data_IF_735007243105
#
_entry.id   IF_735007243105
#
_cell.length_a   1.000
_cell.length_b   1.000
_cell.length_c   1.000
_cell.angle_alpha   90.00
_cell.angle_beta   90.00
_cell.angle_gamma   90.00
#
_symmetry.space_group_name_H-M   'P 1'
#
loop_
_entity.id
_entity.type
_entity.pdbx_description
1 polymer ?
#
# COMPACT_ATOMS: atom_id res chain seq x y z
N UNK A 1 9.01 5.65 -11.77
CA UNK A 1 11.00 6.32 -11.68
C UNK A 1 11.15 6.93 -10.91
N UNK A 2 12.29 7.38 -9.57
CA UNK A 2 12.37 8.14 -8.97
C UNK A 2 12.69 9.13 -9.82
N UNK A 3 12.85 10.66 -9.46
CA UNK A 3 13.39 11.88 -10.58
C UNK A 3 14.36 12.22 -10.77
N UNK A 4 15.31 11.69 -9.81
CA UNK A 4 16.78 11.80 -9.33
C UNK A 4 17.34 11.03 -11.11
N UNK A 5 17.10 9.82 -11.05
CA UNK A 5 17.19 9.02 -12.30
C UNK A 5 16.69 9.69 -13.38
N UNK A 6 15.68 10.86 -13.45
CA UNK A 6 15.04 11.01 -14.66
C UNK A 6 16.06 12.54 -14.75
N UNK A 7 16.60 13.32 -14.15
CA UNK A 7 17.61 14.17 -14.24
C UNK A 7 18.86 13.89 -14.73
N UNK A 8 19.80 12.65 -13.66
CA UNK A 8 20.82 11.60 -14.63
C UNK A 8 20.55 11.25 -15.89
N UNK A 9 19.77 11.00 -16.48
CA UNK A 9 19.54 10.81 -17.44
C UNK A 9 19.62 11.95 -18.56
N UNK A 10 18.88 12.78 -18.39
CA UNK A 10 18.61 14.00 -19.18
C UNK A 10 19.69 14.70 -19.09
N UNK A 11 20.11 14.84 -18.12
CA UNK A 11 21.93 15.32 -18.21
C UNK A 11 23.14 14.59 -19.15
N UNK A 12 22.75 13.56 -18.94
CA UNK A 12 23.73 11.82 -19.61
C UNK A 12 23.84 12.49 -21.54
N UNK A 13 22.52 12.88 -21.87
CA UNK A 13 21.99 13.14 -23.23
C UNK A 13 22.53 14.50 -23.58
N UNK A 14 22.76 15.37 -22.37
CA UNK A 14 23.21 16.88 -22.60
C UNK A 14 22.11 17.82 -22.73
N UNK A 15 21.11 17.82 -22.06
CA UNK A 15 20.24 18.70 -21.84
C UNK A 15 20.68 19.63 -20.57
N UNK A 16 20.60 20.51 -20.99
CA UNK A 16 21.02 21.88 -19.96
C UNK A 16 19.79 22.53 -18.96
N UNK A 17 19.43 22.27 -17.99
CA UNK A 17 18.53 23.00 -16.96
C UNK A 17 18.46 22.72 -15.66
N UNK A 18 18.27 23.94 -14.74
CA UNK A 18 18.08 24.42 -13.62
C UNK A 18 16.85 23.42 -13.22
N UNK A 19 15.75 23.52 -13.34
CA UNK A 19 14.59 22.53 -13.10
C UNK A 19 14.45 21.93 -13.76
N UNK A 20 13.62 20.43 -13.50
CA UNK A 20 12.87 19.60 -14.13
C UNK A 20 11.00 19.60 -12.80
N UNK A 21 10.63 19.98 -13.89
CA UNK A 21 8.81 20.22 -12.91
C UNK A 21 8.16 19.05 -13.50
N UNK A 22 6.97 18.52 -12.75
CA UNK A 22 5.64 17.92 -13.23
C UNK A 22 4.85 18.40 -14.26
N UNK A 23 4.62 18.55 -15.47
CA UNK A 23 3.55 19.08 -16.10
C UNK A 23 2.94 18.58 -17.21
N UNK A 24 1.65 18.97 -17.89
CA UNK A 24 0.88 18.44 -18.59
C UNK A 24 0.37 19.05 -19.44
N UNK A 25 -0.05 19.08 -20.92
CA UNK A 25 -1.43 20.13 -21.54
C UNK A 25 -2.54 19.44 -21.52
N UNK A 26 -3.05 18.59 -20.60
CA UNK A 26 -4.58 18.14 -20.70
C UNK A 26 -5.18 17.15 -19.68
N UNK A 27 -4.00 16.22 -19.51
CA UNK A 27 -4.60 15.37 -18.02
C UNK A 27 -3.23 14.57 -17.75
N UNK A 28 -2.88 15.06 -16.34
CA UNK A 28 -1.87 14.57 -15.65
C UNK A 28 -1.32 12.81 -16.24
N UNK A 29 -0.63 12.51 -17.30
CA UNK A 29 0.10 11.54 -17.69
C UNK A 29 1.41 11.36 -16.24
N UNK A 30 2.17 10.53 -15.67
CA UNK A 30 2.81 10.21 -15.09
C UNK A 30 4.02 10.20 -15.59
N UNK A 31 4.59 10.36 -16.93
CA UNK A 31 5.52 10.46 -17.40
C UNK A 31 5.98 12.09 -18.39
N UNK A 32 5.23 13.07 -18.22
CA UNK A 32 5.29 13.99 -18.77
C UNK A 32 6.04 15.48 -17.96
N UNK A 33 6.80 15.96 -18.28
CA UNK A 33 7.82 16.86 -17.11
C UNK A 33 8.30 18.15 -18.06
N UNK A 34 8.42 19.33 -17.53
CA UNK A 34 8.80 20.72 -17.63
C UNK A 34 10.76 20.44 -17.43
N UNK A 35 11.45 21.16 -18.59
CA UNK A 35 12.61 21.32 -18.36
C UNK A 35 12.83 23.14 -18.38
N UNK A 36 12.88 23.25 -17.28
CA UNK A 36 13.38 24.86 -17.06
C UNK A 36 14.19 25.73 -17.04
N UNK A 37 15.31 26.43 -17.92
CA UNK A 37 16.57 26.95 -17.78
C UNK A 37 16.61 28.21 -17.43
N UNK A 38 16.22 28.60 -15.94
CA UNK A 38 16.22 30.23 -15.42
C UNK A 38 16.96 31.42 -16.15
N UNK A 39 17.90 31.06 -17.24
CA UNK A 39 18.69 31.90 -17.92
C UNK A 39 17.31 32.07 -19.36
N UNK A 40 16.83 31.23 -19.45
CA UNK A 40 16.12 30.72 -20.93
C UNK A 40 14.63 31.51 -20.47
N UNK A 41 14.26 32.45 -22.12
CA UNK A 41 13.03 32.32 -21.90
C UNK A 41 12.30 31.53 -22.69
N UNK A 42 12.77 30.36 -22.32
CA UNK A 42 12.07 29.26 -23.39
C UNK A 42 11.85 27.93 -21.83
N UNK A 43 10.98 27.38 -22.19
CA UNK A 43 10.81 25.82 -21.81
C UNK A 43 10.56 25.14 -22.72
N UNK A 44 10.90 23.66 -22.18
CA UNK A 44 10.65 22.72 -22.71
C UNK A 44 9.71 21.60 -22.18
N UNK A 45 8.87 21.51 -22.48
CA UNK A 45 7.97 20.16 -22.40
C UNK A 45 7.87 18.79 -23.06
N UNK A 46 8.54 17.55 -21.90
CA UNK A 46 8.93 16.42 -22.89
C UNK A 46 8.20 15.58 -22.21
N UNK A 47 8.12 13.76 -23.13
CA UNK A 47 7.70 12.91 -22.41
C UNK A 47 8.79 12.09 -22.97
N UNK A 48 8.54 11.56 -21.70
CA UNK A 48 9.82 10.29 -21.63
C UNK A 48 9.02 9.29 -22.44
N UNK A 49 9.84 8.38 -23.12
CA UNK A 49 9.76 6.97 -23.45
C UNK A 49 10.39 6.12 -22.83
N UNK A 50 9.57 5.33 -21.80
CA UNK A 50 9.50 4.24 -20.75
C UNK A 50 9.70 2.92 -21.16
N UNK A 51 10.61 2.19 -21.68
CA UNK A 51 11.24 0.80 -21.86
C UNK A 51 10.98 -0.16 -20.17
N UNK A 52 11.04 -1.33 -20.75
CA UNK A 52 11.49 -2.37 -19.60
C UNK A 52 12.57 -2.79 -20.25
N UNK A 53 14.01 -3.03 -19.07
CA UNK A 53 14.92 -3.94 -19.30
C UNK A 53 14.70 -5.19 -18.23
N UNK A 54 15.09 -6.23 -18.78
CA UNK A 54 15.25 -7.18 -17.99
C UNK A 54 16.39 -7.37 -17.58
N UNK A 55 16.92 -7.57 -15.96
CA UNK A 55 18.04 -7.56 -15.85
C UNK A 55 18.28 -8.74 -14.68
N UNK A 56 18.64 -9.45 -14.95
CA UNK A 56 19.59 -11.00 -14.42
C UNK A 56 19.99 -10.68 -13.36
N UNK A 57 19.03 -10.65 -11.65
CA UNK A 57 19.84 -10.81 -10.20
C UNK A 57 19.92 -12.52 -9.55
N UNK A 58 20.68 -12.36 -8.88
CA UNK A 58 20.55 -13.12 -8.23
C UNK A 58 19.88 -13.02 -6.94
N UNK A 59 18.48 -14.22 -6.75
CA UNK A 59 18.36 -13.80 -5.55
C UNK A 59 18.58 -14.42 -4.24
N UNK A 60 18.17 -14.20 -3.00
CA UNK A 60 18.91 -14.68 -1.58
C UNK A 60 19.27 -15.74 -1.24
N UNK A 61 18.97 -17.09 -2.81
CA UNK A 61 19.56 -18.29 -2.74
C UNK A 61 20.30 -18.70 -3.64
N UNK A 62 20.88 -17.79 -4.59
CA UNK A 62 21.88 -17.65 -5.58
C UNK A 62 20.97 -18.06 -7.41
N UNK A 63 19.71 -17.86 -7.26
CA UNK A 63 19.36 -18.59 -8.56
C UNK A 63 19.08 -17.19 -9.46
N UNK A 64 19.03 -17.24 -10.71
CA UNK A 64 18.99 -16.23 -11.38
C UNK A 64 17.78 -15.72 -11.59
N UNK A 65 17.16 -14.91 -11.51
CA UNK A 65 15.75 -13.87 -11.64
C UNK A 65 15.77 -12.54 -12.71
N UNK A 66 14.82 -12.45 -12.99
CA UNK A 66 14.51 -11.88 -14.08
C UNK A 66 13.81 -10.83 -14.13
N UNK A 67 14.08 -9.27 -13.27
CA UNK A 67 13.62 -8.28 -12.75
C UNK A 67 12.90 -7.48 -14.13
N UNK A 68 11.81 -7.27 -13.70
CA UNK A 68 12.08 -5.53 -15.10
C UNK A 68 11.84 -4.83 -14.73
N UNK A 69 12.96 -3.90 -14.67
CA UNK A 69 12.87 -2.72 -14.29
C UNK A 69 12.55 -1.66 -15.44
N UNK A 70 11.88 -0.45 -14.98
CA UNK A 70 11.41 0.55 -15.96
C UNK A 70 12.80 1.54 -16.38
N UNK A 71 13.14 1.29 -17.21
CA UNK A 71 13.89 2.17 -17.27
C UNK A 71 13.75 3.19 -18.54
N UNK A 72 14.64 4.53 -18.92
CA UNK A 72 14.23 5.55 -20.21
C UNK A 72 14.88 4.95 -21.07
N UNK A 73 13.96 4.75 -22.30
CA UNK A 73 14.66 4.67 -23.63
C UNK A 73 14.52 5.79 -24.48
N UNK A 74 14.51 6.95 -23.96
CA UNK A 74 14.32 7.84 -24.96
C UNK A 74 13.25 9.01 -23.95
N UNK A 75 13.34 10.76 -24.77
CA UNK A 75 12.65 11.18 -24.51
C UNK A 75 12.14 12.32 -25.51
N UNK A 76 11.09 12.81 -25.79
CA UNK A 76 10.65 13.46 -27.17
C UNK A 76 10.35 14.83 -26.42
N UNK A 77 10.88 16.09 -26.89
CA UNK A 77 10.30 17.10 -27.01
C UNK A 77 8.60 16.84 -27.52
N UNK A 78 7.43 17.52 -26.71
CA UNK A 78 6.33 17.55 -27.26
C UNK A 78 6.18 18.92 -27.87
N UNK A 79 6.77 20.10 -26.70
CA UNK A 79 6.49 21.67 -27.10
C UNK A 79 7.34 22.18 -26.51
N UNK A 80 7.97 23.32 -26.75
CA UNK A 80 8.83 24.33 -26.69
C UNK A 80 7.67 25.63 -26.01
N UNK A 81 7.85 25.96 -25.21
CA UNK A 81 7.09 27.74 -25.35
C UNK A 81 8.07 28.77 -24.24
N UNK A 82 7.50 30.00 -24.77
CA UNK A 82 8.09 31.13 -24.89
C UNK A 82 7.68 31.47 -23.72
N UNK A 83 8.03 32.19 -22.44
CA UNK A 83 7.41 32.75 -21.64
C UNK A 83 6.90 34.19 -21.63
N UNK A 84 7.09 34.35 -22.74
CA UNK A 84 6.74 36.17 -23.63
C UNK A 84 5.15 35.73 -23.98
N UNK A 85 4.65 34.64 -24.29
CA UNK A 85 3.37 33.95 -24.65
C UNK A 85 2.30 33.71 -23.84
N UNK A 86 2.80 34.11 -22.47
CA UNK A 86 1.78 33.87 -21.50
C UNK A 86 0.78 34.85 -21.67
N UNK A 87 -0.54 34.76 -21.57
CA UNK A 87 -1.35 35.40 -21.26
C UNK A 87 -2.37 35.60 -19.93
N UNK A 88 -1.92 34.91 -19.22
CA UNK A 88 -2.95 34.05 -18.11
C UNK A 88 -2.43 32.87 -17.41
N UNK A 89 -1.64 33.48 -16.28
CA UNK A 89 -1.76 32.18 -14.68
C UNK A 89 -2.60 32.36 -14.00
N UNK A 90 -3.44 31.51 -13.63
CA UNK A 90 -4.58 31.00 -13.28
C UNK A 90 -3.83 29.74 -12.22
N UNK A 91 -4.04 31.03 -10.47
CA UNK A 91 -3.26 30.36 -9.25
C UNK A 91 -3.73 29.58 -8.57
N UNK A 92 -3.90 28.63 -8.64
CA UNK A 92 -4.66 27.71 -7.37
C UNK A 92 -4.27 27.42 -5.94
N UNK A 93 -3.72 28.09 -5.11
CA UNK A 93 -2.78 28.16 -3.63
C UNK A 93 -3.24 27.09 -2.98
N UNK A 94 -4.50 26.68 -2.97
CA UNK A 94 -5.06 25.44 -2.18
C UNK A 94 -4.89 24.01 -2.63
N UNK A 95 -4.76 23.95 -4.26
CA UNK A 95 -4.64 22.65 -4.17
C UNK A 95 -3.05 22.40 -5.12
N UNK A 96 -2.45 23.54 -5.13
CA UNK A 96 -0.52 23.54 -5.43
C UNK A 96 -0.47 23.63 -6.91
N UNK A 97 -1.28 23.73 -8.27
CA UNK A 97 -1.81 23.81 -9.02
C UNK A 97 -1.82 25.32 -9.63
N UNK A 98 -1.29 25.23 -10.66
CA UNK A 98 -1.17 26.02 -11.49
C UNK A 98 -1.06 26.47 -13.08
N UNK A 99 -2.41 26.89 -13.72
CA UNK A 99 -2.72 27.29 -15.03
C UNK A 99 -2.33 27.81 -15.67
N UNK A 100 -1.35 27.89 -16.70
CA UNK A 100 -0.27 29.12 -18.00
C UNK A 100 -1.37 28.59 -19.30
N UNK A 101 -1.92 29.62 -19.19
CA UNK A 101 -2.74 30.29 -20.83
C UNK A 101 -2.02 31.22 -21.59
N UNK A 102 -1.76 30.67 -23.05
CA UNK A 102 -0.48 31.22 -23.76
C UNK A 102 -1.42 31.95 -24.42
N UNK A 103 -1.11 33.01 -25.62
CA UNK A 103 -1.71 34.24 -26.48
C UNK A 103 -2.80 32.84 -27.54
N UNK A 104 -2.14 31.51 -28.00
CA UNK A 104 -2.60 30.79 -28.51
C UNK A 104 -3.70 30.08 -28.57
N UNK A 105 -4.01 30.48 -26.63
CA UNK A 105 -5.08 29.62 -26.15
C UNK A 105 -4.76 27.91 -25.16
N UNK A 106 -3.39 27.83 -25.48
CA UNK A 106 -3.19 26.39 -25.21
C UNK A 106 -2.66 26.65 -23.35
N UNK A 107 -2.92 25.80 -23.10
CA UNK A 107 -3.02 25.66 -21.48
C UNK A 107 -1.74 24.55 -21.01
N UNK A 108 -1.04 24.38 -20.07
CA UNK A 108 -0.26 24.02 -19.12
C UNK A 108 -0.67 24.15 -17.80
N UNK A 109 -1.13 22.42 -17.24
CA UNK A 109 -1.22 22.48 -16.01
C UNK A 109 0.61 22.17 -15.08
N UNK A 110 1.02 22.79 -14.42
CA UNK A 110 1.78 22.51 -13.47
C UNK A 110 1.69 22.57 -12.06
N UNK A 111 2.39 21.05 -11.41
CA UNK A 111 1.92 20.30 -9.95
C UNK A 111 3.58 20.93 -9.52
N UNK A 112 3.78 22.12 -8.96
CA UNK A 112 5.14 22.76 -8.30
C UNK A 112 5.36 22.73 -7.02
N UNK A 113 6.30 22.74 -6.88
CA UNK A 113 7.05 23.10 -6.00
C UNK A 113 6.41 24.64 -5.63
N UNK A 114 6.70 25.68 -4.58
CA UNK A 114 6.04 26.81 -4.83
C UNK A 114 7.33 27.67 -4.73
N UNK A 115 8.35 27.25 -4.68
CA UNK A 115 9.54 28.36 -4.49
C UNK A 115 9.85 28.82 -6.36
N UNK A 116 11.18 27.82 -7.06
CA UNK A 116 11.43 27.97 -8.20
C UNK A 116 10.46 28.41 -9.23
N UNK A 117 9.28 28.15 -9.27
CA UNK A 117 8.84 29.17 -10.99
C UNK A 117 8.54 29.90 -10.35
N UNK A 118 8.02 30.13 -9.02
CA UNK A 118 7.61 31.76 -8.71
C UNK A 118 8.62 32.98 -8.93
N UNK A 119 9.98 32.13 -8.75
CA UNK A 119 11.03 33.07 -8.79
C UNK A 119 11.42 33.30 -10.54
N UNK A 120 11.06 32.50 -11.64
CA UNK A 120 11.21 32.31 -12.54
C UNK A 120 10.19 33.48 -12.96
N UNK A 121 9.25 33.28 -12.84
CA UNK A 121 8.35 34.27 -13.13
C UNK A 121 8.16 35.60 -12.86
N UNK A 122 9.03 35.50 -11.55
CA UNK A 122 8.92 36.94 -11.06
C UNK A 122 10.38 38.15 -12.15
N UNK A 123 11.23 36.98 -12.52
CA UNK A 123 12.27 37.26 -13.03
C UNK A 123 11.91 37.57 -14.77
N UNK A 124 10.62 37.36 -14.52
CA UNK A 124 10.03 37.85 -16.56
C UNK A 124 8.64 38.39 -16.46
N UNK A 125 8.36 38.91 -14.76
CA UNK A 125 7.18 40.20 -15.10
C UNK A 125 5.59 39.77 -15.60
N UNK A 126 5.59 38.63 -15.24
CA UNK A 126 4.49 37.72 -15.19
C UNK A 126 3.27 38.32 -14.24
N UNK A 127 2.01 38.83 -14.40
CA UNK A 127 1.44 39.17 -13.58
C UNK A 127 0.14 37.72 -13.34
N UNK A 128 -0.07 37.63 -12.55
CA UNK A 128 -0.59 35.89 -11.78
C UNK A 128 -1.89 36.56 -11.53
N UNK A 129 -3.03 35.66 -11.51
CA UNK A 129 -4.42 36.06 -11.12
C UNK A 129 -4.69 34.94 -10.59
N UNK A 130 -5.71 35.23 -9.15
CA UNK A 130 -5.92 34.54 -7.68
C UNK A 130 -6.72 33.73 -8.22
N UNK A 131 -7.28 32.34 -8.05
CA UNK A 131 -8.89 31.73 -8.18
C UNK A 131 -9.15 31.96 -7.13
N UNK A 132 -10.11 32.95 -6.47
CA UNK A 132 -11.43 32.93 -5.44
C UNK A 132 -11.78 31.33 -5.40
N UNK A 133 -11.85 31.06 -4.28
CA UNK A 133 -12.24 29.94 -3.77
C UNK A 133 -13.75 30.42 -2.95
N UNK A 134 -14.77 29.28 -3.25
CA UNK A 134 -16.12 29.83 -2.12
C UNK A 134 -15.98 29.75 -0.79
N UNK A 135 -15.72 30.37 0.16
CA UNK A 135 -15.23 30.13 1.60
C UNK A 135 -15.09 28.69 1.90
N UNK A 136 -15.81 27.95 2.23
CA UNK A 136 -15.88 26.52 2.90
C UNK A 136 -14.92 26.26 2.40
N UNK A 137 -14.15 26.11 0.59
CA UNK A 137 -13.62 25.52 -0.05
C UNK A 137 -12.50 25.58 0.57
N UNK A 138 -12.48 26.82 0.64
CA UNK A 138 -10.78 26.99 1.24
C UNK A 138 -10.23 26.05 3.01
N UNK A 139 -11.37 25.69 3.01
CA UNK A 139 -10.91 24.53 4.62
C UNK A 139 -10.11 23.40 4.07
N UNK A 140 -9.11 23.36 4.47
CA UNK A 140 -8.54 21.72 3.64
C UNK A 140 -9.32 20.92 4.11
N UNK A 141 -10.46 19.87 5.12
CA UNK A 141 -10.91 18.92 4.53
C UNK A 141 -12.34 19.30 3.65
N UNK A 142 -12.86 20.68 3.61
CA UNK A 142 -13.67 20.73 2.64
C UNK A 142 -13.31 20.58 1.14
N UNK A 143 -12.20 20.82 0.58
CA UNK A 143 -11.23 20.93 -0.60
C UNK A 143 -11.30 19.63 -1.64
N UNK A 144 -11.92 18.69 -0.89
CA UNK A 144 -11.99 17.22 -1.83
C UNK A 144 -13.76 17.09 -2.36
N UNK A 145 -14.78 17.53 -1.02
CA UNK A 145 -15.96 17.55 -1.47
C UNK A 145 -16.15 16.04 -0.60
N UNK A 146 -15.48 15.29 -0.14
CA UNK A 146 -15.49 13.81 0.46
C UNK A 146 -15.98 14.30 1.29
N UNK A 147 -17.24 13.40 1.46
CA UNK A 147 -18.24 13.47 3.23
C UNK A 147 -17.51 13.60 4.11
N UNK A 148 -16.40 12.45 4.34
CA UNK A 148 -15.65 12.08 5.97
C UNK A 148 -14.52 13.14 6.27
N UNK A 149 -13.98 13.72 4.73
CA UNK A 149 -12.90 15.04 5.29
C UNK A 149 -13.88 16.39 5.98
N UNK A 150 -15.44 16.50 5.55
CA UNK A 150 -16.14 17.49 5.52
C UNK A 150 -17.02 16.95 7.54
N UNK A 151 -16.44 16.05 7.44
CA UNK A 151 -17.40 15.45 9.26
C UNK A 151 -16.40 16.24 9.62
N UNK A 152 -14.93 15.42 9.61
CA UNK A 152 -14.14 15.56 10.63
C UNK A 152 -13.51 17.23 11.10
N UNK A 153 -13.58 18.29 10.02
CA UNK A 153 -13.38 19.43 9.64
C UNK A 153 -14.23 20.51 10.03
N UNK A 154 -15.31 19.94 10.32
CA UNK A 154 -16.71 20.30 11.25
C UNK A 154 -16.69 20.06 12.03
N UNK A 155 -16.53 19.23 12.94
CA UNK A 155 -15.65 18.93 14.62
C UNK A 155 -15.18 19.69 15.09
N UNK A 156 -14.06 19.71 14.43
CA UNK A 156 -12.90 20.77 14.93
C UNK A 156 -12.91 22.42 14.97
N UNK A 157 -14.04 22.17 13.83
CA UNK A 157 -14.26 24.29 13.92
C UNK A 157 -15.57 24.52 15.21
N UNK A 158 -16.04 23.14 15.33
CA UNK A 158 -17.44 23.76 16.43
C UNK A 158 -16.66 23.68 17.65
N UNK A 159 -15.95 22.68 18.19
CA UNK A 159 -14.87 22.85 19.32
C UNK A 159 -14.58 23.88 19.39
N UNK A 160 -13.66 24.77 18.35
CA UNK A 160 -13.07 26.36 18.38
C UNK A 160 -14.33 27.47 18.59
N UNK A 161 -15.47 27.21 18.63
CA UNK A 161 -16.57 28.22 18.36
C UNK A 161 -17.19 28.14 19.92
N UNK A 162 -16.78 27.08 20.63
CA UNK A 162 -17.29 26.49 21.93
C UNK A 162 -16.06 27.75 22.81
N UNK A 163 -14.81 27.20 22.63
CA UNK A 163 -13.90 28.33 23.07
C UNK A 163 -14.07 29.94 23.26
N UNK A 164 -14.76 30.13 21.92
CA UNK A 164 -14.74 31.27 21.70
C UNK A 164 -16.38 32.08 22.76
N UNK A 165 -16.99 31.33 23.00
CA UNK A 165 -18.56 31.28 23.91
C UNK A 165 -17.95 31.89 25.17
N UNK A 166 -17.01 30.74 25.84
CA UNK A 166 -16.44 31.28 26.85
C UNK A 166 -15.53 32.38 27.61
N UNK A 167 -15.15 33.32 26.47
CA UNK A 167 -14.40 34.47 26.00
C UNK A 167 -15.58 35.56 26.63
N UNK A 168 -17.05 35.06 25.89
CA UNK A 168 -17.98 36.54 25.68
C UNK A 168 -18.34 37.00 27.20
N UNK A 169 -17.57 36.55 28.48
CA UNK A 169 -18.27 37.15 29.75
C UNK A 169 -17.59 37.67 30.45
N UNK A 170 -16.71 38.84 29.72
CA UNK A 170 -15.57 39.67 31.03
C UNK A 170 -15.98 41.14 31.11
N UNK A 171 -15.52 41.54 31.40
CA UNK A 171 -16.01 42.87 32.05
C UNK A 171 -14.70 44.20 31.94
N UNK A 172 -16.23 45.37 31.63
CA UNK A 172 -15.42 46.58 31.06
C UNK A 172 -13.81 47.65 31.14
N UNK A 173 -13.22 46.63 32.23
CA UNK A 173 -11.93 47.48 33.14
C UNK A 173 -10.38 47.16 32.94
N UNK A 174 -10.79 46.87 30.86
CA UNK A 174 -9.56 46.19 30.33
C UNK A 174 -8.62 47.57 29.37
N UNK A 175 -9.66 48.24 29.05
CA UNK A 175 -9.15 49.27 28.24
C UNK A 175 -7.35 49.78 27.25
N UNK A 176 -7.26 50.25 29.09
CA UNK A 176 -5.63 50.66 29.44
C UNK A 176 -4.72 50.00 29.75
N UNK A 177 -5.27 48.63 30.31
CA UNK A 177 -4.20 47.77 30.34
C UNK A 177 -3.63 47.25 28.82
N UNK A 178 -4.58 47.08 28.05
CA UNK A 178 -4.72 46.31 26.50
C UNK A 178 -3.71 47.18 25.95
N UNK A 179 -2.95 48.36 25.91
CA UNK A 179 -1.88 48.58 25.30
C UNK A 179 -0.74 49.14 25.68
N UNK A 180 -0.34 48.74 27.27
CA UNK A 180 0.76 48.07 27.60
C UNK A 180 0.99 46.62 27.07
N UNK A 181 -0.11 45.37 27.45
CA UNK A 181 -0.75 44.83 26.78
C UNK A 181 0.07 44.05 25.65
N UNK A 182 -0.46 45.20 24.90
CA UNK A 182 0.15 44.88 23.30
C UNK A 182 1.84 44.90 22.67
N UNK A 183 2.12 46.03 23.46
CA UNK A 183 3.59 45.88 23.20
C UNK A 183 4.64 44.89 23.99
N UNK A 184 3.78 43.66 25.30
CA UNK A 184 4.12 42.84 25.46
C UNK A 184 4.01 41.17 24.48
N UNK A 185 2.73 41.49 23.86
CA UNK A 185 1.99 40.41 23.20
C UNK A 185 2.67 41.17 21.92
N UNK A 186 3.16 41.79 21.26
CA UNK A 186 4.19 42.33 20.14
C UNK A 186 5.41 41.68 20.43
N UNK A 187 6.25 41.62 21.55
CA UNK A 187 7.71 40.56 21.66
C UNK A 187 7.08 39.39 22.02
N UNK A 188 6.17 39.12 22.61
CA UNK A 188 5.54 37.75 23.01
C UNK A 188 5.19 36.65 21.64
N UNK A 189 4.56 37.86 20.73
CA UNK A 189 4.01 37.45 19.36
C UNK A 189 5.00 37.03 18.75
N UNK A 190 6.15 37.67 18.37
CA UNK A 190 7.23 37.57 17.85
C UNK A 190 8.19 36.39 18.43
N UNK A 191 8.58 35.99 19.66
CA UNK A 191 8.41 34.37 20.30
C UNK A 191 7.85 33.60 20.29
N UNK A 192 6.80 33.83 19.92
CA UNK A 192 5.46 32.56 19.65
C UNK A 192 5.48 32.17 18.25
N UNK A 193 5.87 32.94 17.49
CA UNK A 193 5.87 32.87 15.78
C UNK A 193 7.19 32.13 15.73
N UNK A 194 8.58 32.81 16.41
CA UNK A 194 9.80 31.99 15.95
C UNK A 194 9.33 30.41 16.70
N UNK A 195 8.74 30.51 18.20
CA UNK A 195 8.74 28.92 18.39
C UNK A 195 7.55 28.27 17.77
N UNK A 196 6.42 28.98 17.30
CA UNK A 196 5.16 28.48 15.91
C UNK A 196 6.56 27.54 15.03
N UNK A 197 7.48 28.56 14.33
CA UNK A 197 8.11 27.85 13.16
C UNK A 197 9.17 27.03 13.98
N UNK A 198 9.41 26.95 14.62
CA UNK A 198 10.32 25.63 14.74
C UNK A 198 9.46 24.32 15.50
N UNK A 199 8.30 24.50 15.93
CA UNK A 199 7.66 23.78 16.25
C UNK A 199 6.90 22.98 14.99
N UNK A 200 6.84 23.87 13.85
CA UNK A 200 6.10 23.32 12.59
C UNK A 200 7.53 22.59 11.61
N UNK A 201 8.58 23.20 11.71
CA UNK A 201 10.02 22.85 11.39
C UNK A 201 9.99 21.19 12.00
N UNK A 202 10.02 21.21 13.41
CA UNK A 202 10.05 19.83 14.21
C UNK A 202 8.82 19.15 13.96
N UNK A 203 7.48 19.34 13.91
CA UNK A 203 6.46 18.76 13.52
C UNK A 203 6.51 17.99 12.11
N UNK A 204 6.94 18.98 10.74
CA UNK A 204 7.72 18.47 9.59
C UNK A 204 8.81 17.73 9.85
N UNK A 205 9.66 17.62 10.16
CA UNK A 205 10.64 16.42 10.27
C UNK A 205 10.16 15.07 10.94
N UNK A 206 9.38 15.46 12.29
CA UNK A 206 8.65 14.16 12.96
C UNK A 206 7.73 13.73 11.83
N UNK A 207 7.11 14.26 10.65
CA UNK A 207 5.96 13.88 9.82
C UNK A 207 7.05 12.69 9.36
N UNK A 208 8.08 13.21 8.10
CA UNK A 208 8.98 12.83 6.90
C UNK A 208 9.50 11.83 7.80
N UNK A 209 10.19 11.63 9.80
CA UNK A 209 10.33 10.27 9.68
C UNK A 209 9.95 9.21 10.28
N UNK A 210 8.17 10.10 10.86
CA UNK A 210 7.40 8.92 10.76
C UNK A 210 7.15 7.93 9.16
N UNK A 211 6.89 9.16 8.40
CA UNK A 211 6.90 8.07 7.21
C UNK A 211 7.81 7.50 6.95
N UNK A 212 8.89 7.74 7.30
CA UNK A 212 10.11 7.08 6.68
C UNK A 212 10.47 6.17 7.40
N UNK A 213 9.65 5.90 8.66
CA UNK A 213 9.78 4.81 9.67
C UNK A 213 8.76 4.18 9.49
N UNK A 214 7.53 4.34 8.99
CA UNK A 214 6.06 3.47 8.93
C UNK A 214 6.74 3.13 7.27
N UNK A 215 7.32 3.32 6.38
CA UNK A 215 7.63 3.16 4.83
C UNK A 215 8.74 1.30 5.52
N UNK A 216 9.30 1.81 6.28
CA UNK A 216 10.79 1.06 6.92
C UNK A 216 9.89 -0.46 7.31
N UNK A 217 9.34 0.11 8.27
CA UNK A 217 8.54 -1.10 9.17
C UNK A 217 7.59 -2.04 7.80
N UNK A 218 6.86 -1.48 7.24
CA UNK A 218 5.91 -1.81 5.68
C UNK A 218 6.70 -2.82 5.40
N UNK A 219 8.12 -2.38 5.05
CA UNK A 219 8.88 -3.05 3.72
C UNK A 219 9.36 -4.49 5.07
N UNK A 220 9.83 -4.07 6.37
CA UNK A 220 10.47 -5.14 7.15
C UNK A 220 9.14 -5.97 7.25
N UNK A 221 8.12 -6.00 7.59
CA UNK A 221 6.78 -6.35 7.67
C UNK A 221 6.45 -7.59 6.67
N UNK A 222 6.78 -6.60 5.36
CA UNK A 222 6.65 -7.72 4.08
C UNK A 222 7.78 -8.65 3.83
N UNK A 223 8.66 -8.64 4.69
CA UNK A 223 9.89 -9.22 4.37
C UNK A 223 9.87 -10.55 5.83
N UNK A 224 9.30 -10.39 6.75
CA UNK A 224 9.47 -10.94 7.58
C UNK A 224 8.18 -11.52 7.09
N UNK A 225 6.69 -11.35 6.86
CA UNK A 225 6.08 -11.81 6.06
C UNK A 225 6.45 -13.12 5.23
N UNK A 226 7.15 -13.06 4.10
CA UNK A 226 7.27 -13.46 3.03
C UNK A 226 8.81 -14.73 3.72
N UNK A 227 9.83 -14.07 4.18
CA UNK A 227 10.33 -15.44 5.08
C UNK A 227 9.72 -16.03 6.21
N UNK A 228 9.11 -15.60 6.98
CA UNK A 228 8.56 -16.85 8.21
C UNK A 228 7.20 -17.28 7.54
N UNK A 229 6.33 -16.35 7.65
CA UNK A 229 4.63 -16.76 7.96
C UNK A 229 4.46 -17.49 6.76
N UNK A 230 4.72 -16.98 5.51
CA UNK A 230 4.63 -17.40 4.48
C UNK A 230 5.38 -18.87 4.20
N UNK A 231 6.46 -18.86 4.13
CA UNK A 231 7.39 -20.06 4.00
C UNK A 231 6.14 -21.45 4.99
N UNK A 232 6.83 -21.23 6.37
CA UNK A 232 5.32 -21.87 7.02
C UNK A 232 4.15 -22.43 7.22
N UNK A 233 3.12 -21.33 6.36
CA UNK A 233 2.22 -21.94 5.80
C UNK A 233 2.51 -22.52 4.52
N UNK A 234 2.86 -22.33 3.66
CA UNK A 234 3.21 -23.01 2.35
C UNK A 234 4.09 -24.92 2.69
N UNK A 235 4.71 -24.93 3.71
CA UNK A 235 5.56 -25.92 4.17
C UNK A 235 4.06 -26.92 4.45
N UNK A 236 3.03 -26.11 5.57
CA UNK A 236 2.27 -27.23 6.05
C UNK A 236 1.42 -27.67 5.29
N UNK A 237 1.18 -26.47 3.90
CA UNK A 237 0.19 -26.91 2.85
C UNK A 237 0.81 -28.33 1.85
N UNK A 238 2.11 -27.81 1.85
CA UNK A 238 3.10 -28.64 1.04
C UNK A 238 2.77 -30.46 2.05
N UNK A 239 2.99 -30.34 3.46
CA UNK A 239 2.48 -31.89 4.22
C UNK A 239 1.45 -32.47 4.13
N UNK A 240 0.22 -31.66 3.66
CA UNK A 240 -0.98 -32.04 3.75
C UNK A 240 -1.16 -32.67 2.60
N UNK A 241 -0.79 -31.82 1.34
CA UNK A 241 -0.88 -32.91 0.24
C UNK A 241 0.24 -34.16 0.39
N UNK A 242 1.07 -34.02 0.74
CA UNK A 242 2.07 -34.93 0.58
C UNK A 242 1.68 -36.30 1.55
N UNK A 243 1.10 -35.84 2.36
CA UNK A 243 0.26 -37.09 3.29
C UNK A 243 -1.36 -37.89 3.12
N UNK A 244 -1.62 -36.83 2.06
CA UNK A 244 -2.76 -37.21 1.36
C UNK A 244 -2.24 -38.01 0.44
N UNK A 245 -1.53 -37.70 -0.36
CA UNK A 245 -1.37 -38.81 -1.58
C UNK A 245 -0.86 -39.90 -1.64
N UNK A 246 0.30 -39.85 -0.21
CA UNK A 246 1.22 -40.72 -0.11
C UNK A 246 0.57 -41.60 1.04
N UNK A 247 -0.16 -41.36 2.05
CA UNK A 247 -1.08 -42.87 2.48
C UNK A 247 -2.58 -42.58 1.73
N UNK A 248 -3.26 -41.47 1.86
CA UNK A 248 -4.52 -41.71 1.07
C UNK A 248 -5.02 -42.23 0.38
N UNK A 249 -4.32 -41.50 -0.52
CA UNK A 249 -4.83 -42.01 -2.43
C UNK A 249 -4.24 -43.44 -2.62
N UNK A 250 -2.71 -43.33 -2.29
CA UNK A 250 -2.20 -44.56 -2.60
C UNK A 250 -2.77 -46.16 -1.64
N UNK A 251 -3.08 -45.77 -0.38
CA UNK A 251 -3.81 -46.58 -0.08
C UNK A 251 -5.14 -47.20 -0.67
N UNK A 252 -5.60 -46.40 -0.81
CA UNK A 252 -7.22 -46.92 -1.06
C UNK A 252 -7.18 -47.08 -3.34
N UNK A 253 -6.07 -46.61 -3.58
CA UNK A 253 -5.30 -47.15 -5.12
C UNK A 253 -4.96 -48.64 -4.83
N UNK A 254 -4.21 -48.64 -3.97
CA UNK A 254 -3.25 -50.02 -3.45
C UNK A 254 -4.37 -50.91 -3.35
N UNK A 255 -5.18 -51.01 -2.53
CA UNK A 255 -6.22 -51.92 -1.98
C UNK A 255 -7.70 -51.97 -3.19
N UNK A 256 -7.44 -51.09 -4.00
CA UNK A 256 -8.39 -51.66 -5.37
C UNK A 256 -7.46 -52.17 -6.45
N UNK A 257 -5.83 -52.26 -6.74
CA UNK A 257 -5.63 -52.96 -7.46
C UNK A 257 -4.62 -54.23 -6.30
N UNK A 258 -5.40 -54.55 -5.27
CA UNK A 258 -4.56 -55.45 -4.17
C UNK A 258 -3.17 -55.22 -4.28
N UNK A 259 -2.36 -54.60 -4.92
CA UNK A 259 -0.82 -54.37 -4.42
C UNK A 259 -0.26 -53.99 -2.56
N UNK A 260 -1.51 -53.44 -1.72
CA UNK A 260 -2.03 -53.00 -0.41
C UNK A 260 -2.77 -54.16 0.18
N UNK A 261 -2.53 -54.44 1.53
CA UNK A 261 -3.40 -55.74 2.01
C UNK A 261 -4.25 -55.00 3.08
N UNK A 262 -5.09 -55.42 3.69
CA UNK A 262 -5.79 -54.60 4.41
C UNK A 262 -5.62 -54.47 5.95
N UNK A 263 -4.33 -55.25 6.22
CA UNK A 263 -3.43 -54.99 7.44
C UNK A 263 -2.44 -53.73 7.18
N UNK A 264 -1.76 -53.91 5.67
CA UNK A 264 -1.42 -52.34 5.55
C UNK A 264 -1.64 -51.29 5.29
N UNK A 265 -3.01 -51.15 4.55
CA UNK A 265 -3.87 -50.56 4.68
C UNK A 265 -4.38 -49.96 6.29
N UNK A 266 -4.60 -50.62 6.96
CA UNK A 266 -4.79 -50.00 8.70
C UNK A 266 -3.46 -49.48 9.05
N UNK A 267 -2.49 -49.79 8.60
CA UNK A 267 -1.16 -49.47 9.52
C UNK A 267 -0.95 -47.90 8.89
N UNK A 268 -0.95 -47.68 7.46
CA UNK A 268 -0.96 -46.29 6.84
C UNK A 268 -1.72 -45.59 7.11
N UNK A 269 -2.95 -45.76 7.45
CA UNK A 269 -4.19 -45.17 8.03
C UNK A 269 -3.71 -44.47 9.58
N UNK A 270 -3.74 -45.50 10.59
CA UNK A 270 -3.15 -44.73 11.25
C UNK A 270 -2.16 -44.38 11.45
N UNK A 271 -0.65 -44.33 10.91
CA UNK A 271 0.02 -43.09 9.79
C UNK A 271 -0.46 -41.95 10.14
N UNK A 272 -1.30 -42.00 9.27
CA UNK A 272 -1.53 -40.35 8.53
C UNK A 272 -2.36 -39.51 9.76
N UNK A 273 -3.32 -40.55 10.05
CA UNK A 273 -4.28 -39.99 11.23
C UNK A 273 -3.20 -39.33 12.46
N UNK A 274 -1.91 -40.10 12.63
CA UNK A 274 -0.85 -39.51 13.89
C UNK A 274 -0.15 -37.82 12.85
N UNK A 275 -0.17 -38.57 11.72
CA UNK A 275 0.44 -36.87 10.67
C UNK A 275 -0.58 -36.07 11.19
N UNK A 276 -1.55 -35.98 10.96
CA UNK A 276 -2.94 -35.42 10.87
C UNK A 276 -3.10 -34.29 12.27
N UNK A 277 -3.27 -35.45 13.35
CA UNK A 277 -2.87 -34.78 14.78
C UNK A 277 -1.90 -33.65 15.11
N UNK A 278 -0.81 -34.24 14.37
CA UNK A 278 0.64 -33.32 14.70
C UNK A 278 0.43 -32.08 13.66
N UNK A 279 -0.05 -32.23 12.71
CA UNK A 279 -0.47 -30.99 12.03
C UNK A 279 -1.48 -29.44 12.78
N UNK A 280 -2.52 -30.37 13.12
CA UNK A 280 -3.33 -29.70 13.63
C UNK A 280 -2.63 -29.08 15.07
N UNK A 281 -1.96 -30.22 15.67
CA UNK A 281 -1.06 -29.23 17.05
C UNK A 281 -0.17 -27.92 16.80
N UNK A 282 0.53 -28.55 15.51
CA UNK A 282 1.46 -27.26 14.52
C UNK A 282 0.49 -25.72 14.13
N UNK A 283 -0.57 -26.20 13.79
CA UNK A 283 -1.73 -25.05 13.82
C UNK A 283 -1.79 -23.60 15.08
N UNK A 284 -2.14 -24.92 16.12
CA UNK A 284 -2.27 -24.73 17.62
C UNK A 284 -1.10 -23.28 18.29
N UNK A 285 -0.36 -24.20 17.89
CA UNK A 285 0.78 -23.12 18.08
C UNK A 285 2.04 -22.49 17.21
N UNK A 286 0.78 -22.22 16.37
CA UNK A 286 1.36 -21.46 14.70
C UNK A 286 1.07 -19.83 15.72
N UNK A 287 2.22 -18.89 15.66
CA UNK A 287 1.99 -17.47 16.51
C UNK A 287 1.72 -16.85 15.42
N UNK A 288 0.19 -15.73 15.93
CA UNK A 288 0.08 -14.29 15.14
C UNK A 288 0.76 -13.65 15.21
N UNK A 289 1.69 -13.22 13.70
CA UNK A 289 2.64 -12.45 13.92
C UNK A 289 2.12 -11.14 14.16
N UNK A 290 3.02 -9.90 15.29
CA UNK A 290 2.86 -8.95 15.57
C UNK A 290 2.10 -7.81 15.06
N UNK A 291 2.88 -8.14 13.86
CA UNK A 291 2.79 -7.12 12.56
C UNK A 291 1.72 -6.79 12.31
N UNK A 292 0.86 -7.90 12.03
CA UNK A 292 -0.74 -8.03 11.24
C UNK A 292 -2.02 -6.74 12.25
N UNK A 293 -2.33 -6.65 10.97
CA UNK A 293 -3.48 -5.84 11.68
C UNK A 293 -4.71 -6.58 11.80
N UNK A 294 -5.60 -6.21 12.20
CA UNK A 294 -6.90 -7.10 12.73
C UNK A 294 -7.40 -7.49 11.70
N UNK A 295 -7.49 -7.00 10.27
CA UNK A 295 -8.36 -7.43 9.56
C UNK A 295 -7.34 -9.03 8.68
N UNK A 296 -5.34 -8.98 9.16
CA UNK A 296 -4.87 -10.08 9.01
C UNK A 296 -4.70 -11.00 9.88
N UNK A 297 -5.03 -10.68 11.26
CA UNK A 297 -5.05 -11.58 12.22
C UNK A 297 -6.66 -12.01 11.77
N UNK A 298 -7.71 -11.76 11.94
CA UNK A 298 -8.80 -12.20 11.20
C UNK A 298 -8.65 -13.50 10.45
N UNK A 299 -8.15 -12.82 9.34
CA UNK A 299 -7.68 -14.28 8.03
C UNK A 299 -7.31 -14.72 8.55
N UNK A 300 -6.28 -14.49 9.05
CA UNK A 300 -5.54 -16.37 9.93
C UNK A 300 -5.79 -16.79 10.65
N UNK A 301 -6.53 -16.11 11.61
CA UNK A 301 -7.70 -16.89 12.63
C UNK A 301 -8.21 -17.54 12.17
N UNK A 302 -9.06 -17.30 10.85
CA UNK A 302 -10.38 -17.67 10.03
C UNK A 302 -9.26 -19.18 9.34
N UNK A 303 -8.04 -18.63 8.81
CA UNK A 303 -6.99 -20.25 7.48
C UNK A 303 -7.02 -21.12 8.79
N UNK A 304 -6.42 -20.71 10.10
CA UNK A 304 -6.08 -21.58 11.15
C UNK A 304 -7.47 -22.47 11.73
N UNK A 305 -8.47 -22.06 11.75
CA UNK A 305 -9.90 -22.42 12.15
C UNK A 305 -10.43 -23.71 11.00
N UNK A 306 -10.45 -23.56 9.48
CA UNK A 306 -10.82 -23.98 8.53
C UNK A 306 -10.00 -24.96 8.38
N UNK A 307 -8.56 -24.53 7.97
CA UNK A 307 -7.68 -26.18 8.20
C UNK A 307 -7.95 -27.04 9.67
N UNK A 308 -7.75 -26.95 10.38
CA UNK A 308 -7.98 -27.80 11.10
C UNK A 308 -8.81 -28.27 10.95
N UNK A 309 -10.53 -27.53 10.76
CA UNK A 309 -11.52 -28.37 10.80
C UNK A 309 -11.06 -29.35 9.65
N UNK A 310 -11.00 -28.83 8.97
CA UNK A 310 -10.81 -29.88 7.23
C UNK A 310 -9.62 -31.10 7.92
N UNK A 311 -8.46 -30.98 8.64
CA UNK A 311 -7.72 -32.37 9.02
C UNK A 311 -8.40 -32.89 10.51
N UNK A 312 -9.85 -32.39 10.78
CA UNK A 312 -10.56 -32.87 12.23
C UNK A 312 -11.20 -34.05 10.72
N UNK A 313 -11.81 -33.66 10.13
CA UNK A 313 -12.81 -34.11 9.30
C UNK A 313 -12.27 -35.33 8.23
N UNK A 314 -10.90 -35.07 8.03
CA UNK A 314 -10.24 -36.08 7.41
C UNK A 314 -9.70 -37.13 8.33
N UNK A 315 -9.61 -36.86 9.32
CA UNK A 315 -9.38 -38.06 10.50
C UNK A 315 -10.34 -38.71 10.84
N UNK A 316 -11.71 -38.33 11.00
CA UNK A 316 -13.05 -39.08 11.08
C UNK A 316 -12.84 -39.95 10.12
N UNK A 317 -12.65 -39.55 8.67
CA UNK A 317 -12.58 -40.32 7.69
C UNK A 317 -11.32 -41.17 7.96
N UNK A 318 -10.60 -41.09 8.26
CA UNK A 318 -9.47 -42.27 8.87
C UNK A 318 -9.69 -43.23 9.49
N UNK A 319 -10.49 -42.72 10.58
CA UNK A 319 -11.29 -43.74 11.99
C UNK A 319 -11.99 -44.60 10.99
N UNK A 320 -13.06 -44.14 10.18
CA UNK A 320 -13.68 -45.17 9.22
C UNK A 320 -13.01 -45.54 8.92
N UNK A 321 -12.14 -45.63 7.93
CA UNK A 321 -11.39 -46.48 6.64
C UNK A 321 -10.94 -47.18 7.80
N UNK A 322 -10.26 -46.98 8.69
CA UNK A 322 -9.33 -48.09 9.90
C UNK A 322 -10.76 -49.12 10.34
N UNK A 323 -12.07 -48.94 10.36
CA UNK A 323 -12.59 -49.97 10.81
C UNK A 323 -13.16 -51.13 9.30
N UNK A 324 -13.15 -50.39 8.20
CA UNK A 324 -13.60 -50.76 7.01
C UNK A 324 -12.51 -51.66 6.84
N UNK A 325 -10.82 -51.58 7.07
CA UNK A 325 -10.00 -52.08 6.56
C UNK A 325 -10.02 -53.51 7.65
N UNK A 326 -10.04 -53.16 8.64
CA UNK A 326 -10.23 -54.13 9.57
C UNK A 326 -11.20 -55.19 9.59
N UNK A 327 -12.45 -54.71 9.39
CA UNK A 327 -13.63 -55.90 9.54
C UNK A 327 -13.64 -56.29 7.95
N UNK A 328 -12.73 -56.11 6.90
CA UNK A 328 -12.64 -57.35 5.99
C UNK A 328 -14.52 -56.93 4.83
N UNK A 329 -15.05 -56.07 5.34
CA UNK A 329 -16.49 -55.93 4.82
C UNK A 329 -17.07 -54.59 4.81
N UNK A 330 -16.34 -54.22 3.20
CA UNK A 330 -16.65 -52.61 2.82
C UNK A 330 -17.77 -52.58 2.45
N UNK A 331 -19.27 -52.12 3.37
CA UNK A 331 -20.66 -52.00 3.21
C UNK A 331 -20.65 -50.45 1.93
N UNK A 332 -21.50 -50.24 0.87
CA UNK A 332 -21.82 -49.21 0.34
C UNK A 332 -22.15 -47.79 1.11
N UNK A 333 -22.58 -47.87 2.16
CA UNK A 333 -23.08 -46.77 3.22
C UNK A 333 -21.77 -46.36 4.27
N UNK A 334 -20.84 -47.47 4.33
CA UNK A 334 -19.47 -46.32 5.00
C UNK A 334 -18.51 -46.21 3.84
N UNK A 335 -18.66 -46.17 2.85
CA UNK A 335 -17.72 -45.85 1.36
C UNK A 335 -18.35 -44.35 1.40
N UNK A 336 -19.74 -44.59 1.29
CA UNK A 336 -20.80 -42.87 1.19
C UNK A 336 -20.88 -41.92 2.21
N UNK A 337 -20.77 -42.83 4.00
CA UNK A 337 -19.87 -41.90 4.88
C UNK A 337 -18.77 -41.32 4.50
N UNK A 338 -17.66 -42.22 4.08
CA UNK A 338 -16.38 -41.23 4.04
C UNK A 338 -16.55 -40.45 3.17
N UNK A 339 -16.95 -40.41 1.88
CA UNK A 339 -16.93 -39.39 0.82
C UNK A 339 -17.48 -37.93 1.43
N UNK A 340 -18.68 -38.40 2.06
CA UNK A 340 -19.58 -37.14 2.76
C UNK A 340 -18.54 -36.26 3.73
N UNK A 341 -17.67 -36.86 4.02
CA UNK A 341 -16.75 -36.57 5.59
C UNK A 341 -15.54 -35.90 4.73
N UNK A 342 -15.10 -36.58 3.39
CA UNK A 342 -13.83 -35.90 3.08
C UNK A 342 -14.80 -34.68 1.66
N UNK A 343 -15.70 -34.97 1.34
CA UNK A 343 -16.67 -33.57 0.63
C UNK A 343 -16.54 -32.17 1.69
N UNK A 344 -16.71 -32.48 2.76
CA UNK A 344 -16.98 -31.69 3.96
C UNK A 344 -16.02 -31.19 4.31
N UNK A 345 -14.53 -31.81 4.32
CA UNK A 345 -13.27 -31.71 4.89
C UNK A 345 -12.49 -30.45 3.49
N UNK A 346 -13.18 -31.10 2.39
CA UNK A 346 -12.27 -30.19 1.25
C UNK A 346 -13.19 -28.52 1.16
N UNK A 347 -14.36 -28.44 1.74
CA UNK A 347 -15.39 -27.39 1.77
C UNK A 347 -14.23 -26.38 3.04
N UNK A 348 -14.33 -26.92 3.73
CA UNK A 348 -12.96 -26.04 4.34
C UNK A 348 -12.02 -25.93 4.19
N UNK A 349 -11.29 -26.81 3.05
CA UNK A 349 -9.78 -26.54 2.48
C UNK A 349 -9.95 -25.17 1.58
N UNK A 350 -10.89 -24.97 1.01
CA UNK A 350 -11.39 -24.31 0.28
C UNK A 350 -11.40 -22.83 0.97
N UNK A 351 -11.66 -22.64 2.18
CA UNK A 351 -11.88 -21.94 2.84
C UNK A 351 -11.11 -21.30 3.39
N UNK A 352 -10.32 -22.35 4.35
CA UNK A 352 -8.98 -21.71 4.30
C UNK A 352 -7.67 -21.03 3.30
N UNK A 353 -7.84 -21.88 2.26
CA UNK A 353 -6.97 -21.15 1.17
C UNK A 353 -7.35 -19.95 0.52
N UNK A 354 -8.71 -19.67 1.01
CA UNK A 354 -9.35 -18.78 0.05
C UNK A 354 -8.92 -17.09 1.18
N UNK A 355 -9.10 -17.99 2.87
CA UNK A 355 -8.71 -16.82 4.01
C UNK A 355 -7.37 -16.47 3.55
N UNK A 356 -6.43 -17.49 3.47
CA UNK A 356 -4.62 -17.64 3.05
C UNK A 356 -4.42 -16.39 2.06
N UNK A 357 -5.18 -16.68 1.04
CA UNK A 357 -4.83 -16.31 -0.22
C UNK A 357 -4.93 -14.99 -0.09
N UNK A 358 -6.66 -14.57 0.45
CA UNK A 358 -6.54 -13.09 0.80
C UNK A 358 -5.26 -12.35 1.64
N UNK A 359 -4.66 -13.10 2.38
CA UNK A 359 -4.21 -12.69 3.47
C UNK A 359 -2.63 -12.57 2.36
N UNK A 360 -2.26 -13.16 1.91
CA UNK A 360 -1.00 -12.94 0.64
C UNK A 360 -1.19 -11.92 -0.38
N UNK A 361 -2.65 -11.72 -0.63
CA UNK A 361 -2.42 -10.47 -1.63
C UNK A 361 -1.89 -9.27 -0.83
N UNK A 362 -2.76 -8.98 -0.08
CA UNK A 362 -2.07 -8.13 1.17
C UNK A 362 -1.06 -7.78 1.38
N UNK A 363 0.16 -8.66 1.10
CA UNK A 363 1.79 -8.47 1.30
C UNK A 363 2.41 -8.78 0.09
N UNK A 364 1.72 -8.71 -0.93
CA UNK A 364 1.91 -8.84 -2.60
C UNK A 364 2.90 -9.94 -2.54
N UNK A 365 2.74 -11.71 -1.88
CA UNK A 365 3.08 -12.51 -2.21
C UNK A 365 2.23 -13.41 -2.88
N UNK A 366 2.87 -14.25 -3.76
CA UNK A 366 2.14 -15.27 -4.98
C UNK A 366 3.03 -16.70 -4.42
N UNK A 367 2.08 -17.56 -4.49
CA UNK A 367 2.76 -18.83 -4.23
C UNK A 367 3.54 -19.10 -5.94
N UNK A 368 4.66 -19.93 -5.03
CA UNK A 368 5.64 -20.44 -6.09
C UNK A 368 4.93 -21.66 -6.73
N UNK A 369 4.14 -21.95 -8.02
CA UNK A 369 3.97 -22.70 -8.09
C UNK A 369 5.08 -24.06 -8.45
#
# INVERSE_FOLDING_TARGET
MKKDKIIEYLISEGEIFDHLIDGDLHKLTANQYILLDDDSNTFKLIQLILGKKEKSILDSKGKEITQKEEIIEGYKTIKSFDISNVSNVDIDKYAMSRVYTFDNGEKIRVNSDYASFENYLSKHHISSNFQERKWYRKIIGFRSVTPWKMILTTLITLGLIFLVFDALTENETEKNDRIAQELKDKQEGERLVKQAKEQENKKKEEKKQKIKNEVKEKKQHEKDYKNDFASVTENQMHLIDKYWNENWINTFDGISDGSINNFDAYGKMADLETKYQNLIKSYDNMPTPDYFTDTDRESFETYKREIQSMLGNRIKGIERAKILFNENNVKPEDLEYIKQIIKEADKHMVSGIAALTSLNMQYNHEYKK
#
